data_IF_605005721154
#
_entry.id   IF_605005721154
#
_cell.length_a   1.000
_cell.length_b   1.000
_cell.length_c   1.000
_cell.angle_alpha   90.00
_cell.angle_beta   90.00
_cell.angle_gamma   90.00
#
_symmetry.space_group_name_H-M   'P 1'
#
loop_
_entity.id
_entity.type
_entity.pdbx_description
1 polymer ?
#
# COMPACT_ATOMS: atom_id res chain seq x y z
N UNK A 1 8.12 -7.32 -2.73
CA UNK A 1 8.63 -8.55 -3.44
C UNK A 1 10.06 -8.58 -3.27
N UNK A 2 10.56 -7.48 -3.80
CA UNK A 2 12.26 -7.40 -3.83
C UNK A 2 13.15 -8.72 -2.59
N UNK A 3 12.92 -7.83 -1.21
CA UNK A 3 13.29 -8.34 -0.10
C UNK A 3 13.11 -9.82 0.10
N UNK A 4 11.62 -10.65 -0.35
CA UNK A 4 11.25 -11.81 0.56
C UNK A 4 12.37 -12.67 -1.11
N UNK A 5 12.63 -12.21 -2.10
CA UNK A 5 13.01 -13.03 -3.13
C UNK A 5 14.22 -13.03 -2.73
N UNK A 6 15.40 -11.36 -2.41
CA UNK A 6 16.43 -11.60 -1.45
C UNK A 6 16.64 -12.42 -0.65
N UNK A 7 15.90 -12.35 0.44
CA UNK A 7 15.66 -13.61 1.63
C UNK A 7 16.09 -15.15 1.58
N UNK A 8 15.03 -15.38 -0.02
CA UNK A 8 15.06 -16.92 -0.07
C UNK A 8 15.73 -17.36 -0.98
N UNK A 9 16.48 -16.59 -1.80
CA UNK A 9 17.80 -16.40 -2.59
C UNK A 9 19.12 -16.92 -1.57
N UNK A 10 18.97 -16.15 -0.44
CA UNK A 10 20.27 -16.36 0.93
C UNK A 10 19.94 -18.28 1.23
N UNK A 11 18.72 -17.98 1.82
CA UNK A 11 18.67 -18.91 2.06
C UNK A 11 18.99 -20.17 1.15
N UNK A 12 18.39 -20.18 0.22
CA UNK A 12 18.77 -21.05 -1.38
C UNK A 12 20.46 -21.25 -1.60
N UNK A 13 21.22 -20.06 -0.88
CA UNK A 13 22.57 -20.12 -1.57
C UNK A 13 23.43 -20.73 0.22
N UNK A 14 22.99 -20.56 1.01
CA UNK A 14 23.55 -20.85 2.38
C UNK A 14 23.57 -22.51 2.46
N UNK A 15 21.85 -23.22 1.82
CA UNK A 15 21.65 -24.66 1.92
C UNK A 15 22.38 -25.28 0.96
N UNK A 16 22.93 -24.78 -0.09
CA UNK A 16 24.00 -25.43 -1.45
C UNK A 16 24.83 -25.25 -0.73
N UNK A 17 25.90 -24.38 0.07
CA UNK A 17 26.67 -24.34 0.82
C UNK A 17 26.82 -25.43 1.60
N UNK A 18 26.04 -25.11 2.65
CA UNK A 18 26.34 -26.00 3.51
C UNK A 18 26.21 -27.88 2.48
N UNK A 19 25.05 -28.25 2.13
CA UNK A 19 24.83 -29.43 1.12
C UNK A 19 26.50 -30.00 0.65
N UNK A 20 26.57 -28.86 -0.36
CA UNK A 20 28.31 -29.00 -0.98
C UNK A 20 29.09 -29.56 0.21
N UNK A 21 29.28 -28.53 1.03
CA UNK A 21 30.54 -28.71 2.61
C UNK A 21 30.17 -30.10 2.45
N UNK A 22 28.70 -30.86 3.25
CA UNK A 22 28.51 -31.73 3.83
C UNK A 22 29.32 -32.84 2.54
N UNK A 23 28.98 -32.94 1.03
CA UNK A 23 29.45 -33.57 -0.01
C UNK A 23 30.72 -33.85 0.06
N UNK A 24 31.43 -33.11 0.07
CA UNK A 24 32.68 -32.97 -0.11
C UNK A 24 33.61 -33.67 0.99
N UNK A 25 33.13 -33.31 2.24
CA UNK A 25 34.04 -34.00 3.20
C UNK A 25 33.76 -34.66 3.98
N UNK A 26 32.03 -35.53 3.59
CA UNK A 26 31.71 -36.81 3.93
C UNK A 26 31.02 -37.75 2.95
N UNK A 27 31.88 -37.92 1.08
CA UNK A 27 31.64 -38.39 0.44
C UNK A 27 31.59 -39.80 1.00
N UNK A 28 32.83 -40.39 1.44
CA UNK A 28 32.57 -41.60 1.86
C UNK A 28 31.60 -42.17 3.12
N UNK A 29 30.91 -41.59 3.46
CA UNK A 29 30.27 -41.82 4.62
C UNK A 29 29.04 -41.77 4.03
N UNK A 30 28.40 -41.34 2.75
CA UNK A 30 27.79 -41.06 1.75
C UNK A 30 27.45 -42.31 0.50
N UNK A 31 28.62 -42.88 0.41
CA UNK A 31 28.01 -44.39 -0.28
C UNK A 31 27.96 -45.12 0.23
N UNK A 32 26.20 -45.61 0.19
CA UNK A 32 25.60 -46.59 0.70
C UNK A 32 25.47 -47.70 -0.30
N UNK A 33 26.13 -48.62 -0.60
CA UNK A 33 25.79 -49.59 -1.44
C UNK A 33 24.64 -50.21 -1.63
N UNK A 34 24.00 -50.49 -2.27
CA UNK A 34 22.38 -50.55 -2.33
C UNK A 34 22.62 -52.10 -3.41
N UNK A 35 22.76 -52.65 -2.15
CA UNK A 35 22.75 -54.42 -2.75
C UNK A 35 21.37 -54.90 -3.35
N UNK A 36 21.03 -54.26 -4.54
CA UNK A 36 19.73 -54.48 -5.30
C UNK A 36 19.91 -55.36 -6.27
N UNK A 37 19.39 -56.60 -5.87
CA UNK A 37 20.30 -57.61 -6.34
C UNK A 37 19.04 -58.20 -7.69
N UNK A 38 19.34 -57.10 -9.03
CA UNK A 38 18.98 -56.94 -10.48
C UNK A 38 19.84 -57.72 -11.20
N UNK A 39 20.50 -58.19 -11.02
CA UNK A 39 21.00 -59.20 -12.05
C UNK A 39 22.13 -58.39 -12.77
N UNK A 40 22.21 -56.75 -12.63
CA UNK A 40 23.41 -56.31 -13.33
C UNK A 40 24.03 -55.80 -12.62
N UNK A 41 24.74 -56.48 -11.08
CA UNK A 41 25.94 -55.68 -10.84
C UNK A 41 25.21 -54.18 -9.76
N UNK A 42 26.46 -54.00 -8.53
CA UNK A 42 25.55 -53.79 -7.11
C UNK A 42 25.55 -51.73 -7.90
N UNK A 43 24.35 -51.09 -7.82
CA UNK A 43 24.17 -49.88 -7.90
C UNK A 43 24.21 -49.00 -6.61
N UNK A 44 25.53 -48.37 -6.44
CA UNK A 44 25.64 -47.72 -5.31
C UNK A 44 24.54 -46.30 -5.54
N UNK A 45 23.84 -45.79 -4.46
CA UNK A 45 23.28 -44.47 -4.31
C UNK A 45 23.88 -43.97 -3.55
N UNK A 46 23.94 -41.99 -3.30
CA UNK A 46 24.67 -42.05 -2.57
C UNK A 46 23.31 -40.98 -1.96
N UNK A 47 22.97 -41.55 -0.75
CA UNK A 47 22.25 -40.67 0.19
C UNK A 47 21.80 -39.45 0.28
N UNK A 48 23.33 -38.56 0.71
CA UNK A 48 23.62 -37.44 0.09
C UNK A 48 22.17 -36.69 -0.87
N UNK A 49 22.15 -37.60 -1.63
CA UNK A 49 20.91 -37.08 -2.82
C UNK A 49 19.50 -36.78 -2.48
N UNK A 50 19.37 -37.98 -1.94
CA UNK A 50 18.00 -37.74 -1.05
C UNK A 50 17.87 -36.88 -0.08
N UNK A 51 19.02 -36.71 0.66
CA UNK A 51 18.57 -35.87 1.55
C UNK A 51 19.05 -34.43 1.11
N UNK A 52 19.68 -34.17 -0.11
CA UNK A 52 19.02 -32.92 -0.85
C UNK A 52 18.42 -32.53 -1.90
N UNK A 53 17.54 -33.59 -2.29
CA UNK A 53 16.08 -33.21 -2.77
C UNK A 53 15.12 -32.71 -1.52
N UNK A 54 15.06 -33.72 -0.61
CA UNK A 54 14.47 -33.49 0.61
C UNK A 54 14.68 -32.13 1.48
N UNK A 55 15.69 -31.64 0.94
CA UNK A 55 15.48 -29.85 1.73
C UNK A 55 14.87 -29.05 0.75
N UNK A 56 15.56 -29.33 -0.49
CA UNK A 56 14.97 -28.68 -1.65
C UNK A 56 13.70 -28.10 -1.44
N UNK A 57 12.71 -29.82 -1.71
CA UNK A 57 11.25 -29.71 -1.03
C UNK A 57 10.55 -28.80 -0.18
N UNK A 58 11.41 -28.60 1.05
CA UNK A 58 11.05 -28.10 2.26
C UNK A 58 11.14 -26.77 2.29
N UNK A 59 12.51 -26.57 1.44
CA UNK A 59 12.62 -24.25 0.82
C UNK A 59 11.41 -24.39 0.09
N UNK A 60 11.34 -25.26 -0.88
CA UNK A 60 9.70 -24.71 -1.63
C UNK A 60 8.39 -24.91 -0.51
N UNK A 61 8.55 -25.57 0.24
CA UNK A 61 6.83 -25.54 0.79
C UNK A 61 7.15 -24.26 1.86
N UNK A 62 8.26 -24.03 2.55
CA UNK A 62 8.52 -22.64 3.31
C UNK A 62 8.41 -21.64 2.30
N UNK A 63 8.94 -21.55 1.18
CA UNK A 63 8.67 -20.32 0.35
C UNK A 63 7.39 -20.19 0.23
N UNK A 64 6.53 -21.18 -0.48
CA UNK A 64 5.20 -21.10 -1.00
C UNK A 64 4.29 -20.60 0.25
N UNK A 65 4.42 -21.01 1.19
CA UNK A 65 3.66 -20.42 2.72
C UNK A 65 3.65 -19.39 3.31
N UNK A 66 5.55 -18.47 2.83
CA UNK A 66 5.71 -16.91 3.04
C UNK A 66 4.93 -16.06 1.86
N UNK A 67 4.70 -16.99 0.38
CA UNK A 67 4.25 -16.02 -0.84
C UNK A 67 2.60 -15.78 -0.61
N UNK A 68 1.98 -16.98 0.07
CA UNK A 68 0.50 -17.08 0.37
C UNK A 68 0.30 -15.94 1.52
N UNK A 69 0.80 -16.16 2.98
CA UNK A 69 0.20 -14.89 3.84
C UNK A 69 0.90 -13.51 3.64
N UNK A 70 2.40 -13.23 2.47
CA UNK A 70 2.56 -12.12 2.25
C UNK A 70 1.37 -11.84 0.89
N UNK A 71 0.85 -12.48 0.13
CA UNK A 71 -0.42 -11.96 -0.65
C UNK A 71 -1.73 -11.46 0.12
N UNK A 72 -1.98 -12.85 0.90
CA UNK A 72 -3.37 -12.30 1.98
C UNK A 72 -3.34 -10.40 2.60
N UNK A 73 -1.50 -10.30 3.11
CA UNK A 73 -1.22 -8.95 3.85
C UNK A 73 -1.73 -8.05 2.69
N UNK A 74 -0.81 -8.23 1.32
CA UNK A 74 -1.16 -7.25 0.84
C UNK A 74 -2.73 -6.96 -0.24
N UNK A 75 -3.62 -8.31 0.01
CA UNK A 75 -4.49 -8.16 -0.65
C UNK A 75 -6.19 -7.89 0.25
N UNK A 76 -5.57 -7.47 1.68
CA UNK A 76 -6.01 -7.03 3.03
C UNK A 76 -5.77 -5.37 2.72
N UNK A 77 -4.50 -5.22 2.66
CA UNK A 77 -3.82 -3.18 2.51
C UNK A 77 -4.83 -3.19 1.55
N UNK A 78 -4.63 -3.52 0.22
CA UNK A 78 -5.51 -3.02 -0.71
C UNK A 78 -7.06 -2.47 -0.51
N UNK A 79 -7.67 -3.92 -0.09
CA UNK A 79 -8.83 -3.81 0.27
C UNK A 79 -9.57 -2.23 1.05
N UNK A 80 -8.46 -2.19 2.22
CA UNK A 80 -8.53 -1.62 3.20
C UNK A 80 -8.56 -0.30 2.99
N UNK A 81 -7.37 0.24 2.33
CA UNK A 81 -6.57 1.25 1.69
C UNK A 81 -7.58 1.91 0.90
N UNK A 82 -8.41 1.22 -0.21
CA UNK A 82 -9.06 1.67 -0.93
C UNK A 82 -10.30 2.73 -0.09
N UNK A 83 -11.28 1.32 0.92
CA UNK A 83 -11.93 1.98 1.65
C UNK A 83 -12.15 2.81 2.45
N UNK A 84 -10.34 3.21 2.85
CA UNK A 84 -10.01 4.34 3.65
C UNK A 84 -10.02 5.40 2.48
N UNK A 85 -9.53 5.48 1.36
CA UNK A 85 -9.48 6.13 0.40
C UNK A 85 -11.20 7.04 -0.31
N UNK A 86 -12.15 5.67 -0.20
CA UNK A 86 -13.72 5.91 -0.44
C UNK A 86 -14.43 6.42 1.09
N UNK A 87 -13.88 6.46 1.98
CA UNK A 87 -14.36 7.25 3.22
C UNK A 87 -13.99 8.93 3.18
N UNK A 88 -12.35 8.74 2.35
CA UNK A 88 -11.64 10.37 2.76
C UNK A 88 -12.87 11.32 1.59
N UNK A 89 -12.68 10.46 0.47
CA UNK A 89 -13.55 11.19 -0.54
C UNK A 89 -15.22 11.22 -0.32
N UNK A 90 -15.96 10.47 0.19
CA UNK A 90 -17.16 11.09 0.76
C UNK A 90 -17.24 12.08 1.79
N UNK A 91 -15.96 12.07 2.70
CA UNK A 91 -15.98 13.34 3.46
C UNK A 91 -15.47 14.31 2.77
N UNK A 92 -14.76 14.38 1.83
CA UNK A 92 -14.29 15.41 1.06
C UNK A 92 -15.50 16.38 0.45
N UNK A 93 -16.44 15.37 -0.01
CA UNK A 93 -17.63 15.36 -0.81
C UNK A 93 -18.21 16.26 -0.34
N UNK A 94 -18.83 15.72 1.33
CA UNK A 94 -19.70 16.21 2.38
C UNK A 94 -18.85 17.63 2.87
N UNK A 95 -17.65 17.88 3.02
CA UNK A 95 -17.30 19.15 3.44
C UNK A 95 -17.55 20.27 2.53
N UNK A 96 -17.40 19.71 1.41
CA UNK A 96 -17.96 20.75 0.05
C UNK A 96 -19.14 21.38 -0.04
N UNK A 97 -20.22 20.08 0.39
CA UNK A 97 -21.61 20.24 0.48
C UNK A 97 -22.15 21.25 1.57
N UNK A 98 -21.60 20.94 2.62
CA UNK A 98 -21.79 22.21 3.63
C UNK A 98 -21.43 23.16 3.52
N UNK A 99 -20.04 23.35 2.82
CA UNK A 99 -19.52 24.55 2.33
C UNK A 99 -20.99 25.71 1.32
N UNK A 100 -21.01 24.89 0.79
CA UNK A 100 -21.83 25.40 -0.81
C UNK A 100 -23.41 25.87 0.25
N UNK A 101 -23.70 24.98 1.30
CA UNK A 101 -25.26 24.76 2.10
C UNK A 101 -24.87 26.47 2.82
N UNK A 102 -23.77 26.47 3.53
CA UNK A 102 -23.76 27.42 4.84
C UNK A 102 -23.71 28.70 3.52
N UNK A 103 -22.90 28.89 2.28
CA UNK A 103 -22.75 29.92 2.04
C UNK A 103 -24.07 30.64 1.00
N UNK A 104 -24.96 29.34 0.19
CA UNK A 104 -26.65 29.70 0.50
C UNK A 104 -27.17 30.23 1.18
N UNK A 105 -27.09 29.46 2.81
CA UNK A 105 -28.43 30.19 3.49
C UNK A 105 -27.61 31.37 3.80
N UNK A 106 -26.45 31.79 3.87
CA UNK A 106 -25.43 33.19 4.39
C UNK A 106 -26.13 34.12 2.71
N UNK A 107 -26.11 33.55 1.94
CA UNK A 107 -26.95 34.70 0.82
C UNK A 107 -28.30 34.33 0.73
N UNK A 108 -29.14 34.12 1.52
CA UNK A 108 -30.63 33.76 1.75
C UNK A 108 -30.46 34.87 2.76
N UNK A 109 -29.85 35.01 4.15
CA UNK A 109 -29.55 35.52 4.92
C UNK A 109 -29.39 36.89 4.68
N UNK A 110 -28.42 37.52 3.84
CA UNK A 110 -28.18 38.87 3.08
C UNK A 110 -29.46 39.44 2.68
N UNK A 111 -29.97 38.57 1.98
CA UNK A 111 -31.47 38.87 0.59
C UNK A 111 -32.45 39.11 1.79
N UNK A 112 -32.73 38.13 2.89
CA UNK A 112 -34.04 38.30 3.64
C UNK A 112 -33.68 39.75 4.93
N UNK A 113 -32.77 39.93 5.46
CA UNK A 113 -32.44 40.88 5.97
C UNK A 113 -32.31 42.67 5.28
N UNK A 114 -32.25 41.95 4.07
CA UNK A 114 -32.29 43.35 2.70
C UNK A 114 -30.81 44.12 2.84
N UNK A 115 -29.95 43.76 3.67
CA UNK A 115 -29.06 43.94 3.75
C UNK A 115 -28.26 44.72 2.47
N UNK A 116 -28.53 44.38 1.13
CA UNK A 116 -27.93 44.51 -0.01
C UNK A 116 -28.46 45.98 -0.37
N UNK A 117 -29.54 46.25 0.25
CA UNK A 117 -30.43 47.53 -0.07
C UNK A 117 -30.54 48.66 1.33
N UNK A 118 -29.69 48.05 2.11
CA UNK A 118 -29.02 48.72 3.34
C UNK A 118 -27.98 49.55 2.29
N UNK A 119 -27.16 48.59 2.04
CA UNK A 119 -26.04 49.10 1.56
C UNK A 119 -26.28 49.92 0.07
N UNK A 120 -26.77 49.76 -0.75
CA UNK A 120 -27.14 50.23 -1.85
C UNK A 120 -27.42 51.82 -1.53
N UNK A 121 -28.59 52.32 -0.76
CA UNK A 121 -28.66 53.57 -0.15
C UNK A 121 -27.91 54.03 0.95
N UNK A 122 -26.61 53.32 1.69
CA UNK A 122 -25.48 53.95 2.59
C UNK A 122 -24.56 54.27 1.07
N UNK A 123 -24.71 53.50 -0.05
CA UNK A 123 -23.28 54.31 -1.16
C UNK A 123 -23.96 55.05 -1.65
N UNK A 124 -25.76 55.43 -2.19
CA UNK A 124 -26.62 56.63 -2.49
C UNK A 124 -26.19 58.17 -1.53
N UNK A 125 -26.42 57.73 -0.16
CA UNK A 125 -26.27 58.62 0.64
C UNK A 125 -24.91 59.12 1.03
N UNK A 126 -23.67 58.40 0.87
CA UNK A 126 -22.74 58.34 0.91
C UNK A 126 -22.27 59.55 -0.36
N UNK A 127 -22.61 59.34 -1.48
CA UNK A 127 -22.42 59.77 -2.77
C UNK A 127 -23.03 61.52 -2.56
N UNK A 128 -24.46 61.75 -2.34
CA UNK A 128 -24.86 62.81 -2.25
C UNK A 128 -24.22 63.89 -0.79
N UNK A 129 -23.92 62.92 0.07
CA UNK A 129 -22.91 64.05 1.47
C UNK A 129 -21.29 64.62 0.60
N UNK A 130 -20.99 63.74 -0.40
CA UNK A 130 -20.07 63.89 -1.18
C UNK A 130 -20.36 65.38 -2.05
N UNK A 131 -21.85 65.15 -2.94
CA UNK A 131 -21.94 66.32 -3.17
C UNK A 131 -22.37 67.45 -3.17
N UNK A 132 -22.99 67.17 -1.77
CA UNK A 132 -23.07 68.67 -1.08
C UNK A 132 -21.98 69.15 -0.28
N UNK A 133 -21.53 68.70 0.11
CA UNK A 133 -19.62 68.77 0.91
C UNK A 133 -18.81 69.91 -0.57
N UNK A 134 -18.67 69.33 -1.89
CA UNK A 134 -18.56 69.99 -2.72
C UNK A 134 -19.16 71.15 -3.25
N UNK A 135 -20.13 70.90 -2.55
CA UNK A 135 -21.25 72.46 -2.98
C UNK A 135 -21.22 73.55 -2.26
N UNK A 136 -20.82 72.93 -1.12
CA UNK A 136 -20.81 73.92 -0.05
C UNK A 136 -19.05 74.78 0.06
N UNK A 137 -18.14 73.88 -0.08
CA UNK A 137 -16.82 74.53 -0.56
C UNK A 137 -16.71 75.45 -1.30
N UNK A 138 -17.76 75.77 -2.74
CA UNK A 138 -17.85 76.71 -4.07
C UNK A 138 -18.30 77.54 -3.39
N UNK A 139 -19.12 78.64 -2.16
CA UNK A 139 -19.48 79.34 -2.06
C UNK A 139 -18.64 80.34 -0.97
#
# INVERSE_FOLDING_TARGET
MRNLLFKNSILLIIYVLISAYFAIFNWKIFTVSLNINLGVGEVSFPPFLALFLLGFIFIGILSWMNYSTSLRKMIYELEHGVEIGKMKDKMAGSRVRDVIMDEKNLELLKTRMGIQDIRKQQEEMAKILSELKKAQDKQ
#
